data_IF_018787875762
#
_entry.id   IF_018787875762
#
_cell.length_a   1.000
_cell.length_b   1.000
_cell.length_c   1.000
_cell.angle_alpha   90.00
_cell.angle_beta   90.00
_cell.angle_gamma   90.00
#
_symmetry.space_group_name_H-M   'P 1'
#
loop_
_entity.id
_entity.type
_entity.pdbx_description
1 polymer ?
#
# COMPACT_ATOMS: atom_id res chain seq x y z
N UNK A 1 6.87 13.20 11.59
CA UNK A 1 6.79 12.62 10.48
C UNK A 1 5.43 12.23 9.83
N UNK A 2 4.73 12.30 8.74
CA UNK A 2 3.55 12.52 8.09
C UNK A 2 3.79 10.93 7.19
N UNK A 3 2.89 10.19 7.35
CA UNK A 3 2.65 8.82 6.54
C UNK A 3 0.83 9.12 5.82
N UNK A 4 1.23 9.13 4.77
CA UNK A 4 -0.41 8.80 3.79
C UNK A 4 -0.17 7.26 3.45
N UNK A 5 -1.33 7.05 3.74
CA UNK A 5 -1.40 5.73 3.16
C UNK A 5 -2.63 5.40 2.46
N UNK A 6 -2.74 5.16 1.21
CA UNK A 6 -3.72 4.54 0.58
C UNK A 6 -4.63 3.26 1.41
N UNK A 7 -5.72 3.65 2.33
CA UNK A 7 -6.13 2.59 2.60
C UNK A 7 -7.99 2.17 1.74
N UNK A 8 -7.80 2.86 0.95
CA UNK A 8 -9.37 1.80 -0.37
C UNK A 8 -9.73 0.63 0.24
N UNK A 9 -8.65 -0.31 0.48
CA UNK A 9 -8.96 -2.14 0.64
C UNK A 9 -9.54 -1.81 2.25
N UNK A 10 -9.49 -0.78 3.13
CA UNK A 10 -10.12 -0.57 4.28
C UNK A 10 -11.52 0.05 4.17
N UNK A 11 -11.83 0.83 3.12
CA UNK A 11 -12.69 1.54 3.41
C UNK A 11 -14.03 1.56 3.31
N UNK A 12 -14.74 -0.28 3.39
CA UNK A 12 -16.11 -0.76 3.68
C UNK A 12 -15.94 -1.85 4.31
N UNK A 13 -15.50 -2.90 3.73
CA UNK A 13 -15.80 -4.36 4.18
C UNK A 13 -13.86 -4.69 3.39
N UNK A 14 -12.78 -4.62 4.67
CA UNK A 14 -11.69 -4.88 4.87
C UNK A 14 -11.47 -6.34 4.25
N UNK A 15 -10.57 -6.19 3.04
CA UNK A 15 -10.26 -7.60 2.67
C UNK A 15 -8.93 -7.51 3.31
N UNK A 16 -8.21 -8.66 3.40
CA UNK A 16 -6.87 -9.25 3.89
C UNK A 16 -5.65 -8.27 3.74
N UNK A 17 -5.67 -7.80 2.36
CA UNK A 17 -4.96 -6.11 1.87
C UNK A 17 -5.30 -5.08 3.67
N UNK A 18 -6.48 -4.80 3.21
CA UNK A 18 -6.98 -3.90 4.09
C UNK A 18 -6.93 -4.36 5.85
N UNK A 19 -6.92 -5.47 5.74
CA UNK A 19 -6.80 -6.06 8.14
C UNK A 19 -4.97 -6.16 7.64
N UNK A 20 -4.59 -6.30 6.84
CA UNK A 20 -2.82 -6.14 6.40
C UNK A 20 -2.59 -4.27 7.02
N UNK A 21 -3.11 -3.59 6.18
CA UNK A 21 -2.84 -2.12 6.35
C UNK A 21 -3.43 -1.51 8.46
N UNK A 22 -4.70 -1.91 8.24
CA UNK A 22 -5.00 -1.85 9.66
C UNK A 22 -4.31 -2.22 10.58
N UNK A 23 -3.77 -3.51 10.83
CA UNK A 23 -2.78 -4.10 11.88
C UNK A 23 -1.90 -3.56 11.81
N UNK A 24 -1.25 -2.63 10.65
CA UNK A 24 -0.10 -1.52 10.88
C UNK A 24 -0.29 -0.51 11.10
N UNK A 25 -1.10 0.20 10.27
CA UNK A 25 -1.38 1.55 11.05
C UNK A 25 -2.07 1.77 12.24
N UNK A 26 -2.60 1.19 12.82
CA UNK A 26 -3.36 0.71 14.72
C UNK A 26 -1.87 1.09 15.84
N UNK A 27 -0.68 0.32 14.87
CA UNK A 27 0.36 0.36 16.03
C UNK A 27 1.17 1.75 15.55
N UNK A 28 1.51 1.70 13.99
CA UNK A 28 1.75 3.46 13.89
C UNK A 28 1.06 4.49 14.81
N UNK A 29 0.20 4.68 14.71
CA UNK A 29 -0.66 5.57 15.17
C UNK A 29 -0.55 6.32 16.59
N UNK A 30 -0.20 5.36 17.34
CA UNK A 30 0.32 5.09 18.52
C UNK A 30 1.72 5.98 18.93
N UNK A 31 2.96 5.95 17.79
CA UNK A 31 3.79 6.74 17.91
C UNK A 31 3.56 8.26 17.77
N UNK A 32 3.76 9.14 19.20
CA UNK A 32 3.56 10.55 19.60
C UNK A 32 4.23 11.14 17.89
N UNK A 33 5.16 10.62 17.68
CA UNK A 33 6.03 11.45 16.29
C UNK A 33 5.58 11.39 14.89
N UNK A 34 4.87 10.38 15.02
CA UNK A 34 3.91 10.07 13.65
C UNK A 34 2.30 10.75 13.15
N UNK A 35 2.35 11.51 12.44
CA UNK A 35 0.96 11.57 11.77
C UNK A 35 0.25 10.95 10.62
N UNK A 36 -0.64 10.12 10.98
CA UNK A 36 -1.42 9.40 10.38
C UNK A 36 -2.36 9.95 9.15
N UNK A 37 -2.05 9.50 7.99
CA UNK A 37 -3.26 10.29 7.11
C UNK A 37 -3.82 8.72 6.45
N UNK A 38 -5.20 8.41 6.56
CA UNK A 38 -5.52 7.52 5.53
C UNK A 38 -6.54 8.26 4.69
N UNK A 39 -6.14 7.55 2.99
CA UNK A 39 -6.57 7.72 2.07
C UNK A 39 -7.78 6.88 1.84
N UNK A 40 -8.81 7.10 1.57
CA UNK A 40 -9.86 6.15 0.53
C UNK A 40 -11.10 6.71 -0.22
N UNK A 41 -11.44 6.20 -1.14
CA UNK A 41 -12.76 5.83 -1.46
C UNK A 41 -13.45 6.68 -0.67
N UNK A 42 -14.28 5.85 0.03
CA UNK A 42 -15.13 5.97 0.87
C UNK A 42 -14.88 5.27 2.79
N UNK A 43 -14.90 5.82 3.56
CA UNK A 43 -14.82 5.27 5.11
C UNK A 43 -15.61 4.95 5.72
N UNK A 44 -16.58 3.95 5.29
CA UNK A 44 -17.39 3.44 6.10
C UNK A 44 -17.38 2.47 7.01
N UNK A 45 -15.95 1.48 7.20
CA UNK A 45 -15.93 0.81 7.74
C UNK A 45 -15.85 0.53 9.26
N UNK A 46 -15.62 -0.29 10.07
CA UNK A 46 -15.01 -0.16 11.77
C UNK A 46 -14.17 0.12 11.60
N UNK A 47 -13.02 -0.70 11.25
CA UNK A 47 -11.46 -0.29 11.20
C UNK A 47 -11.21 1.48 10.84
N UNK A 48 -11.96 1.79 9.61
CA UNK A 48 -11.80 3.29 9.63
C UNK A 48 -12.41 4.25 10.27
N UNK A 49 -13.11 3.81 11.63
CA UNK A 49 -13.41 4.41 12.55
C UNK A 49 -13.08 4.37 13.48
N UNK A 50 -12.32 3.40 13.64
CA UNK A 50 -11.46 2.90 14.71
C UNK A 50 -10.15 3.79 14.96
N UNK A 51 -10.07 3.46 13.35
CA UNK A 51 -8.23 4.50 13.30
C UNK A 51 -8.64 6.08 13.28
N UNK A 52 -9.70 6.61 12.89
CA UNK A 52 -10.39 8.21 13.35
C UNK A 52 -10.35 8.58 15.00
N UNK A 53 -11.06 7.10 15.42
CA UNK A 53 -11.23 7.68 17.15
C UNK A 53 -9.41 7.24 17.67
N UNK A 54 -8.42 6.67 16.94
CA UNK A 54 -7.38 6.46 17.21
C UNK A 54 -6.17 7.63 17.24
N UNK A 55 -6.88 8.75 16.39
CA UNK A 55 -6.03 10.09 16.03
C UNK A 55 -5.36 10.34 14.49
N UNK A 56 -6.33 8.93 13.80
CA UNK A 56 -5.52 9.36 12.31
C UNK A 56 -6.17 10.30 11.45
N UNK A 57 -5.58 11.10 10.90
CA UNK A 57 -6.67 12.02 9.90
C UNK A 57 -7.00 11.08 9.01
N UNK A 58 -8.39 11.11 8.31
CA UNK A 58 -8.98 10.52 7.26
C UNK A 58 -9.17 11.59 6.36
N UNK A 59 -8.70 11.04 5.33
CA UNK A 59 -8.98 12.19 3.43
C UNK A 59 -10.03 10.78 2.64
N UNK A 60 -11.25 11.47 2.28
CA UNK A 60 -12.11 10.94 1.48
C UNK A 60 -12.48 11.34 0.36
N UNK A 61 -12.55 10.60 -0.81
CA UNK A 61 -12.43 11.24 -2.17
C UNK A 61 -14.11 11.08 -2.40
N UNK A 62 -15.18 10.31 -1.30
CA UNK A 62 -16.33 11.18 -1.58
C UNK A 62 -17.26 9.95 -1.94
N UNK A 63 -16.60 8.94 -3.05
CA UNK A 63 -17.69 8.04 -3.52
C UNK A 63 -17.04 6.68 -4.20
N UNK A 64 -17.65 5.74 -4.22
CA UNK A 64 -16.92 4.09 -3.84
C UNK A 64 -16.45 4.53 -5.52
N UNK A 65 -15.28 3.88 -5.62
CA UNK A 65 -14.34 3.81 -7.22
C UNK A 65 -14.24 2.38 -7.31
N UNK A 66 -15.00 2.02 -8.60
CA UNK A 66 -14.54 0.80 -9.41
C UNK A 66 -13.44 0.60 -9.81
N UNK A 67 -13.18 -0.87 -10.74
CA UNK A 67 -11.84 -1.00 -11.92
C UNK A 67 -11.93 -0.54 -13.17
N UNK A 68 -12.65 0.86 -13.44
CA UNK A 68 -12.83 1.36 -14.55
C UNK A 68 -12.73 2.68 -14.44
N UNK A 69 -12.82 4.31 -15.22
CA UNK A 69 -12.46 5.17 -14.94
C UNK A 69 -12.43 5.89 -13.66
N UNK A 70 -13.26 5.42 -13.08
CA UNK A 70 -13.37 6.05 -11.53
C UNK A 70 -11.74 6.22 -10.83
N UNK A 71 -11.06 4.91 -10.78
CA UNK A 71 -9.54 4.82 -10.83
C UNK A 71 -8.46 5.80 -11.32
N UNK A 72 -8.61 6.13 -12.30
CA UNK A 72 -8.16 7.37 -13.08
C UNK A 72 -8.17 8.55 -12.35
N UNK A 73 -9.76 9.15 -11.93
CA UNK A 73 -10.05 9.74 -11.26
C UNK A 73 -9.57 9.76 -9.56
N UNK A 74 -9.66 9.00 -9.01
CA UNK A 74 -9.33 8.58 -7.85
C UNK A 74 -7.65 8.82 -7.80
N UNK A 75 -6.86 7.88 -8.49
CA UNK A 75 -5.26 8.80 -8.40
C UNK A 75 -4.74 10.12 -8.84
N UNK A 76 -6.25 10.67 -9.59
CA UNK A 76 -5.54 11.96 -9.50
C UNK A 76 -5.94 12.96 -7.82
N UNK A 77 -6.88 12.54 -7.67
CA UNK A 77 -7.54 12.87 -6.54
C UNK A 77 -6.10 12.53 -5.44
N UNK A 78 -5.86 11.23 -5.01
CA UNK A 78 -4.42 11.04 -4.81
C UNK A 78 -3.55 11.78 -4.71
N UNK A 79 -3.18 12.20 -5.75
CA UNK A 79 -1.68 13.15 -6.16
C UNK A 79 -2.32 14.32 -5.67
N UNK A 80 -3.14 14.60 -5.32
CA UNK A 80 -3.56 16.22 -5.15
C UNK A 80 -3.76 16.47 -3.47
N UNK A 81 -3.56 15.30 -2.92
CA UNK A 81 -3.47 14.83 -1.78
C UNK A 81 -2.24 14.79 -0.87
N UNK A 82 -1.60 13.64 -2.12
CA UNK A 82 0.09 13.85 -1.62
C UNK A 82 0.93 15.47 -1.47
N UNK A 83 0.00 16.58 -2.43
CA UNK A 83 1.02 17.58 -2.70
C UNK A 83 0.70 18.51 -1.35
N UNK A 84 -0.76 18.37 -0.89
CA UNK A 84 -1.56 18.73 0.37
C UNK A 84 -0.62 18.59 1.70
N UNK A 85 -0.47 16.95 1.54
CA UNK A 85 -0.13 17.05 3.09
C UNK A 85 1.51 16.67 3.07
N UNK A 86 2.01 16.41 1.94
CA UNK A 86 3.29 16.37 2.07
C UNK A 86 4.13 15.73 2.42
N UNK A 87 3.56 14.19 2.53
CA UNK A 87 4.01 13.48 3.22
C UNK A 87 5.58 12.89 3.60
N UNK A 88 6.51 12.87 4.00
CA UNK A 88 7.93 12.04 4.27
C UNK A 88 7.62 10.64 3.56
N UNK A 89 6.63 9.72 3.52
CA UNK A 89 6.41 8.07 3.65
C UNK A 89 4.63 8.32 2.80
N UNK A 90 4.72 8.22 1.43
CA UNK A 90 3.23 7.55 0.85
C UNK A 90 3.36 6.22 0.62
N UNK A 91 2.72 5.66 1.54
CA UNK A 91 2.41 4.03 1.45
C UNK A 91 1.44 3.15 0.66
N UNK A 92 1.03 2.49 -0.61
CA UNK A 92 0.31 2.01 -1.38
C UNK A 92 0.39 0.28 -0.89
N UNK A 93 -0.63 -0.03 0.20
CA UNK A 93 -0.86 -1.28 0.23
C UNK A 93 -1.11 -2.16 -0.23
N UNK A 94 -1.43 -1.61 -1.69
CA UNK A 94 -1.30 -3.06 -2.55
C UNK A 94 -0.01 -3.30 -3.89
N UNK A 95 -0.02 -4.32 -4.02
CA UNK A 95 0.98 -4.49 -5.57
C UNK A 95 1.07 -3.56 -6.27
N UNK A 96 -0.48 -3.26 -7.12
CA UNK A 96 -1.09 -2.59 -8.19
C UNK A 96 -0.85 -1.37 -8.11
N UNK A 97 0.10 -0.16 -8.54
CA UNK A 97 -0.17 1.01 -8.86
C UNK A 97 -0.05 1.06 -10.64
N UNK A 98 -0.44 1.35 -11.47
CA UNK A 98 -1.29 0.93 -12.48
C UNK A 98 -1.24 2.30 -13.55
N UNK A 99 -1.32 3.27 -12.76
CA UNK A 99 -1.50 5.09 -12.71
C UNK A 99 0.00 6.00 -12.20
N UNK A 100 0.60 6.82 -12.77
CA UNK A 100 1.79 7.24 -12.43
C UNK A 100 1.37 8.31 -11.33
N UNK A 101 2.06 8.02 -10.28
CA UNK A 101 2.05 8.34 -9.05
C UNK A 101 3.05 8.44 -8.37
N UNK A 102 3.56 9.60 -7.46
CA UNK A 102 4.85 9.77 -7.21
C UNK A 102 4.73 10.65 -6.13
N UNK A 103 5.96 10.80 -4.98
CA UNK A 103 5.92 11.04 -4.03
C UNK A 103 7.31 12.19 -3.52
N UNK A 104 6.98 13.19 -4.25
CA UNK A 104 7.97 14.57 -4.44
C UNK A 104 8.94 14.52 -3.19
N UNK A 105 8.03 14.47 -2.19
CA UNK A 105 8.67 15.07 -0.85
C UNK A 105 8.83 14.00 0.38
N UNK A 106 9.23 12.98 -0.29
CA UNK A 106 9.70 11.81 0.84
C UNK A 106 9.56 9.97 -0.05
N UNK A 107 9.22 9.19 -0.07
CA UNK A 107 9.67 7.23 0.07
C UNK A 107 8.46 7.83 -0.75
N UNK A 108 7.90 6.49 -1.60
CA UNK A 108 6.93 5.85 -2.00
C UNK A 108 7.27 4.63 -1.81
N UNK A 109 6.65 3.75 -0.86
CA UNK A 109 6.61 2.51 -0.63
C UNK A 109 5.25 1.71 -0.96
N UNK A 110 5.44 0.47 -1.39
CA UNK A 110 4.43 -0.40 -1.94
C UNK A 110 4.51 -2.18 -1.22
N UNK A 111 3.18 -2.08 -1.38
CA UNK A 111 3.72 -3.78 -0.44
C UNK A 111 3.17 -4.61 -1.57
N UNK A 112 3.66 -6.01 -1.97
CA UNK A 112 3.67 -7.10 -2.71
C UNK A 112 3.54 -8.18 -1.65
N UNK A 113 2.46 -8.21 -1.84
CA UNK A 113 1.53 -9.52 -1.23
C UNK A 113 1.40 -11.14 -1.88
N UNK A 114 1.76 -11.01 -3.21
CA UNK A 114 1.41 -12.42 -4.06
C UNK A 114 2.18 -11.46 -5.70
N UNK A 115 2.40 -12.84 -6.12
CA UNK A 115 2.60 -12.86 -7.88
C UNK A 115 2.21 -13.88 -8.58
N UNK A 116 1.27 -14.48 -7.88
CA UNK A 116 0.56 -15.34 -8.34
C UNK A 116 0.21 -15.23 -9.83
N UNK A 117 -0.44 -14.48 -10.27
CA UNK A 117 -0.59 -14.16 -12.02
C UNK A 117 0.69 -14.12 -13.19
N UNK A 118 1.56 -14.28 -12.22
CA UNK A 118 2.80 -13.84 -12.99
C UNK A 118 3.60 -15.67 -12.97
N UNK A 119 3.32 -16.18 -11.35
CA UNK A 119 4.30 -17.39 -11.46
C UNK A 119 3.32 -18.37 -11.52
N UNK A 120 1.66 -18.71 -11.35
CA UNK A 120 1.36 -19.47 -11.69
C UNK A 120 -0.15 -19.06 -12.96
N UNK A 121 0.27 -18.31 -13.97
CA UNK A 121 -0.91 -17.76 -15.05
C UNK A 121 -1.78 -19.10 -15.46
N UNK A 122 -1.33 -20.02 -15.39
CA UNK A 122 -2.54 -21.18 -15.53
C UNK A 122 -3.69 -20.97 -15.12
N UNK A 123 -4.15 -20.67 -14.06
CA UNK A 123 -4.92 -20.36 -12.74
C UNK A 123 -5.64 -18.89 -12.97
N UNK A 124 -4.68 -17.74 -13.55
CA UNK A 124 -5.80 -16.69 -13.89
C UNK A 124 -6.00 -16.36 -15.18
N UNK A 125 -5.48 -16.85 -16.47
CA UNK A 125 -5.77 -16.50 -17.76
C UNK A 125 -4.65 -15.56 -18.28
N UNK A 126 -4.67 -15.56 -19.11
CA UNK A 126 -3.13 -14.85 -19.97
C UNK A 126 -3.83 -12.95 -20.04
N UNK A 127 -4.78 -12.94 -20.20
CA UNK A 127 -5.05 -11.67 -19.90
C UNK A 127 -4.96 -11.00 -18.62
N UNK A 128 -5.34 -11.72 -17.68
CA UNK A 128 -4.89 -11.38 -16.31
C UNK A 128 -3.49 -11.22 -15.81
N UNK A 129 -2.56 -12.29 -16.35
CA UNK A 129 -1.20 -12.04 -16.42
C UNK A 129 -0.39 -10.75 -16.81
N UNK A 130 -1.21 -10.67 -18.65
CA UNK A 130 -0.70 -8.79 -19.17
C UNK A 130 -0.83 -8.00 -17.84
N UNK A 131 -2.17 -7.77 -17.44
CA UNK A 131 -2.53 -6.57 -17.03
C UNK A 131 -1.69 -6.60 -15.41
N UNK A 132 -1.36 -7.89 -15.01
CA UNK A 132 -0.49 -7.63 -13.71
C UNK A 132 0.72 -7.43 -13.90
N UNK A 133 1.19 -8.12 -14.82
CA UNK A 133 3.10 -7.57 -15.39
C UNK A 133 3.06 -6.11 -15.67
N UNK A 134 2.26 -5.57 -16.60
CA UNK A 134 2.24 -4.36 -16.86
C UNK A 134 1.88 -3.61 -15.68
N UNK A 135 0.78 -3.49 -15.00
CA UNK A 135 0.83 -2.98 -13.40
C UNK A 135 2.09 -2.93 -12.47
N UNK A 136 2.68 -4.16 -12.36
CA UNK A 136 3.99 -3.81 -11.71
C UNK A 136 4.82 -3.33 -12.06
N UNK A 137 4.98 -3.45 -13.45
CA UNK A 137 6.21 -2.66 -14.01
C UNK A 137 6.20 -1.09 -13.64
N UNK A 138 4.78 -0.89 -13.94
CA UNK A 138 4.36 1.04 -13.51
C UNK A 138 4.96 0.89 -12.18
N UNK A 139 4.45 -0.09 -10.80
CA UNK A 139 4.99 0.28 -9.51
C UNK A 139 6.27 -0.12 -9.43
N UNK A 140 7.35 -0.51 -10.16
CA UNK A 140 8.39 -0.42 -10.18
C UNK A 140 9.37 0.25 -10.77
N UNK A 141 8.76 1.36 -11.41
CA UNK A 141 9.39 2.14 -11.97
C UNK A 141 9.10 3.60 -11.32
N UNK A 142 7.75 3.48 -10.10
CA UNK A 142 7.70 4.53 -9.51
C UNK A 142 7.99 4.35 -8.05
N UNK A 143 7.78 3.48 -7.73
CA UNK A 143 7.87 3.39 -5.58
C UNK A 143 9.28 3.00 -5.44
N UNK A 144 9.70 3.60 -4.67
CA UNK A 144 11.69 4.05 -4.32
C UNK A 144 11.74 2.52 -3.37
N UNK A 145 10.48 2.07 -2.78
CA UNK A 145 10.91 0.59 -1.46
C UNK A 145 9.73 -0.35 -1.61
N UNK A 146 10.35 -1.25 -2.09
CA UNK A 146 9.57 -2.78 -1.44
C UNK A 146 9.42 -3.16 -0.15
N UNK A 147 8.05 -3.57 0.16
CA UNK A 147 7.39 -4.17 1.57
C UNK A 147 6.87 -5.72 0.94
N UNK A 148 7.66 -6.59 1.44
CA UNK A 148 7.22 -7.90 1.13
C UNK A 148 6.86 -8.82 2.50
N UNK A 149 5.84 -9.74 1.93
CA UNK A 149 4.97 -10.04 3.10
C UNK A 149 5.87 -11.45 3.18
N UNK A 150 6.73 -12.18 2.49
CA UNK A 150 7.68 -13.38 2.32
C UNK A 150 8.81 -12.84 1.59
N UNK A 151 9.91 -13.77 2.10
CA UNK A 151 11.12 -14.04 1.35
C UNK A 151 11.18 -15.08 0.04
N UNK A 152 9.73 -16.04 -0.21
CA UNK A 152 9.08 -16.04 -1.36
C UNK A 152 8.95 -15.05 -2.27
N UNK A 153 7.91 -14.53 -2.07
CA UNK A 153 7.37 -12.85 -3.30
C UNK A 153 8.80 -11.95 -3.10
N UNK A 154 9.53 -11.98 -2.53
CA UNK A 154 10.62 -11.29 -2.35
C UNK A 154 11.56 -12.05 -4.18
N UNK A 155 11.95 -13.13 -3.57
CA UNK A 155 12.56 -14.08 -4.42
C UNK A 155 12.07 -13.51 -5.90
N UNK A 156 10.60 -14.44 -6.07
CA UNK A 156 10.09 -14.51 -7.20
C UNK A 156 10.13 -13.11 -7.98
N UNK A 157 9.98 -12.00 -7.38
CA UNK A 157 9.94 -10.70 -7.89
C UNK A 157 11.34 -10.67 -8.44
N UNK A 158 12.30 -10.67 -7.94
CA UNK A 158 14.03 -10.17 -8.15
C UNK A 158 13.83 -11.03 -9.48
N UNK A 159 13.63 -12.47 -9.42
CA UNK A 159 13.74 -13.45 -10.63
C UNK A 159 12.98 -12.75 -11.61
N UNK A 160 11.38 -12.36 -11.56
CA UNK A 160 10.72 -11.80 -12.62
C UNK A 160 11.04 -10.56 -13.38
N UNK A 161 11.50 -9.63 -12.02
CA UNK A 161 11.99 -8.12 -12.28
C UNK A 161 13.25 -8.23 -11.50
N UNK A 162 14.58 -8.50 -12.24
CA UNK A 162 16.05 -7.97 -11.80
C UNK A 162 16.11 -6.90 -11.63
N UNK A 163 15.63 -5.62 -11.78
CA UNK A 163 15.88 -4.26 -11.21
C UNK A 163 14.98 -3.99 -9.79
N UNK A 164 14.28 -4.82 -9.33
CA UNK A 164 13.77 -4.82 -8.01
C UNK A 164 14.65 -5.04 -6.86
N UNK A 165 15.51 -6.12 -7.77
CA UNK A 165 16.94 -5.84 -6.76
C UNK A 165 18.12 -4.94 -6.10
N UNK A 166 17.63 -4.17 -6.85
CA UNK A 166 17.96 -2.91 -7.03
C UNK A 166 17.47 -1.45 -6.22
N UNK A 167 16.69 -1.85 -5.44
CA UNK A 167 15.50 -0.96 -4.34
C UNK A 167 15.80 -1.36 -3.30
N UNK A 168 15.64 -0.45 -2.32
CA UNK A 168 15.13 -0.95 -1.34
C UNK A 168 13.97 -1.54 -0.73
N UNK A 169 14.28 -2.36 -0.03
CA UNK A 169 13.24 -3.55 0.56
C UNK A 169 13.20 -4.37 1.93
N UNK A 170 11.67 -3.96 2.49
CA UNK A 170 11.86 -4.69 3.81
C UNK A 170 11.17 -6.20 3.78
N UNK A 171 11.30 -6.91 4.63
CA UNK A 171 10.34 -7.77 4.51
C UNK A 171 9.26 -7.71 5.75
N UNK A 172 7.99 -7.75 5.41
CA UNK A 172 7.16 -7.78 6.87
C UNK A 172 6.85 -8.86 7.69
N UNK A 173 7.20 -9.01 8.64
CA UNK A 173 6.88 -10.11 9.76
C UNK A 173 5.79 -9.61 10.74
N UNK A 174 4.04 -10.28 10.52
CA UNK A 174 3.10 -9.92 11.00
C UNK A 174 3.56 -10.99 12.16
N UNK A 175 4.46 -11.02 13.23
CA UNK A 175 4.36 -11.88 14.27
C UNK A 175 3.14 -12.11 15.12
N UNK A 176 2.03 -13.11 14.69
CA UNK A 176 0.96 -13.07 15.90
C UNK A 176 1.39 -13.32 16.81
N UNK A 177 1.89 -12.51 17.89
CA UNK A 177 1.98 -13.12 19.51
C UNK A 177 0.98 -11.76 20.25
N UNK A 178 0.35 -12.22 21.54
CA UNK A 178 -0.27 -12.03 22.08
C UNK A 178 0.37 -10.94 23.23
N UNK A 179 1.56 -10.66 22.93
CA UNK A 179 2.46 -9.33 23.76
C UNK A 179 3.67 -8.97 22.63
N UNK A 180 3.70 -7.55 22.65
CA UNK A 180 5.11 -7.09 23.06
C UNK A 180 5.88 -6.53 21.65
N UNK A 181 5.66 -5.00 21.46
CA UNK A 181 7.02 -4.05 20.99
C UNK A 181 7.62 -4.72 19.48
N UNK A 182 6.93 -3.29 18.93
CA UNK A 182 8.22 -3.16 17.64
C UNK A 182 9.62 -2.75 18.13
N UNK A 183 10.69 -3.00 16.58
CA UNK A 183 11.93 -2.91 16.45
C UNK A 183 12.12 -2.31 15.29
N UNK A 184 11.59 -1.21 15.51
CA UNK A 184 12.12 -0.27 14.11
C UNK A 184 13.94 0.05 14.36
N UNK A 185 15.02 -0.94 13.83
CA UNK A 185 16.39 -0.88 14.25
C UNK A 185 16.77 -0.56 12.81
N UNK A 186 16.00 -0.16 11.87
CA UNK A 186 16.60 -0.01 10.72
C UNK A 186 15.90 0.99 9.52
N UNK A 187 15.81 2.24 10.54
CA UNK A 187 15.20 3.67 9.81
C UNK A 187 16.87 4.32 10.15
#
# INVERSE_FOLDING_TARGET
MKILIDARSMGTKPSGIGMYIYNFAKELVKEPDMEIHLLSDVATSNEMQAMEQAGAILHCYGTPVGKNFGLVKYYRYLQKVIHEIRPEIFWEGNSLVPIKVTNPYGKFMVTVHDLFPLTMPECFGKKYEYYFRYGLKNTLKYADTFIYNSMETKRDMERIFPQAAKKESFLSYMKLRTTMHFSMSEI
#
